data_IF_723507454895
#
_entry.id   IF_723507454895
#
_cell.length_a   1.000
_cell.length_b   1.000
_cell.length_c   1.000
_cell.angle_alpha   90.00
_cell.angle_beta   90.00
_cell.angle_gamma   90.00
#
_symmetry.space_group_name_H-M   'P 1'
#
loop_
_entity.id
_entity.type
_entity.pdbx_description
1 polymer ?
#
# COMPACT_ATOMS: atom_id res chain seq x y z
N UNK A 1 1.90 21.21 -13.14
CA UNK A 1 2.71 20.19 -12.51
C UNK A 1 2.50 18.82 -13.54
N UNK A 2 2.95 18.45 -13.59
CA UNK A 2 2.92 17.27 -14.77
C UNK A 2 2.38 15.92 -13.96
N UNK A 3 1.25 15.60 -15.26
CA UNK A 3 0.41 14.21 -14.63
C UNK A 3 1.06 13.12 -14.69
N UNK A 4 0.96 12.21 -13.62
CA UNK A 4 1.30 10.44 -14.12
C UNK A 4 0.34 9.49 -14.56
N UNK A 5 1.23 9.13 -15.82
CA UNK A 5 0.31 7.80 -16.61
C UNK A 5 0.80 6.68 -16.71
N UNK A 6 -0.38 5.47 -15.23
CA UNK A 6 0.11 4.47 -15.35
C UNK A 6 -0.61 3.26 -16.59
N UNK A 7 -0.07 2.70 -16.53
CA UNK A 7 -0.57 1.09 -17.34
C UNK A 7 -0.74 0.04 -16.74
N UNK A 8 -1.75 -0.78 -16.24
CA UNK A 8 -2.10 -1.82 -15.22
C UNK A 8 -3.09 -2.80 -16.22
N UNK A 9 -2.17 -3.86 -15.53
CA UNK A 9 -2.87 -5.70 -16.33
C UNK A 9 -4.44 -5.61 -15.71
N UNK A 10 -5.63 -5.29 -16.40
CA UNK A 10 -6.76 -5.14 -15.69
C UNK A 10 -6.87 -6.56 -14.76
N UNK A 11 -7.04 -8.04 -15.86
CA UNK A 11 -7.04 -9.23 -15.25
C UNK A 11 -5.93 -9.36 -13.68
N UNK A 12 -5.18 -8.76 -13.83
CA UNK A 12 -3.89 -9.06 -12.53
C UNK A 12 -4.96 -8.19 -11.48
N UNK A 13 -4.98 -6.84 -11.50
CA UNK A 13 -5.94 -5.90 -10.36
C UNK A 13 -7.04 -6.66 -10.29
N UNK A 14 -8.08 -7.01 -11.05
CA UNK A 14 -9.12 -7.52 -10.08
C UNK A 14 -8.66 -8.94 -9.55
N UNK A 15 -7.97 -9.42 -9.36
CA UNK A 15 -7.15 -10.72 -8.53
C UNK A 15 -6.73 -9.77 -7.34
N UNK A 16 -6.35 -8.87 -7.47
CA UNK A 16 -5.52 -8.12 -6.31
C UNK A 16 -6.48 -6.97 -5.60
N UNK A 17 -7.54 -6.89 -6.44
CA UNK A 17 -8.67 -5.45 -5.88
C UNK A 17 -9.13 -6.00 -4.69
N UNK A 18 -9.65 -7.47 -4.53
CA UNK A 18 -10.44 -7.58 -3.24
C UNK A 18 -9.56 -7.93 -2.12
N UNK A 19 -8.21 -8.39 -1.85
CA UNK A 19 -7.27 -8.66 -1.26
C UNK A 19 -6.64 -6.93 -0.68
N UNK A 20 -6.30 -6.11 -1.50
CA UNK A 20 -5.70 -5.05 -1.14
C UNK A 20 -7.19 -4.05 -0.30
N UNK A 21 -8.26 -4.20 -0.91
CA UNK A 21 -9.76 -3.58 -0.10
C UNK A 21 -9.47 -4.46 1.29
N UNK A 22 -9.44 -5.63 1.74
CA UNK A 22 -9.24 -6.11 2.56
C UNK A 22 -8.46 -5.57 3.68
N UNK A 23 -6.96 -5.01 2.58
CA UNK A 23 -5.83 -5.03 3.82
C UNK A 23 -6.24 -3.60 4.01
N UNK A 24 -6.18 -2.38 3.17
CA UNK A 24 -6.47 -0.90 3.39
C UNK A 24 -7.59 -0.88 4.23
N UNK A 25 -9.03 -1.70 4.27
CA UNK A 25 -9.97 -1.46 5.65
C UNK A 25 -8.91 -1.91 6.96
N UNK A 26 -8.18 -3.18 6.99
CA UNK A 26 -7.55 -3.03 8.47
C UNK A 26 -6.13 -2.33 8.65
N UNK A 27 -5.93 -1.44 7.75
CA UNK A 27 -5.02 -0.78 8.14
C UNK A 27 -6.12 1.37 8.32
N UNK A 28 -7.02 1.06 7.80
CA UNK A 28 -8.02 2.32 7.97
C UNK A 28 -8.41 2.13 9.66
N UNK A 29 -8.77 0.19 10.22
CA UNK A 29 -8.90 0.57 11.53
C UNK A 29 -8.04 0.22 12.33
N UNK A 30 -6.44 0.16 12.33
CA UNK A 30 -5.69 0.12 13.30
C UNK A 30 -4.63 0.57 12.41
N UNK A 31 -3.28 1.40 12.85
CA UNK A 31 -2.56 1.95 12.33
C UNK A 31 -1.51 0.41 12.15
N UNK A 32 -0.81 0.20 11.43
CA UNK A 32 0.40 -0.85 11.01
C UNK A 32 1.31 -0.99 11.93
N UNK A 33 1.74 -0.13 12.44
CA UNK A 33 2.84 0.11 13.79
C UNK A 33 2.14 0.65 15.09
N UNK A 34 2.85 -0.16 15.99
CA UNK A 34 2.08 1.01 17.21
C UNK A 34 3.18 2.04 17.50
N UNK A 35 2.82 3.53 17.36
CA UNK A 35 3.37 4.44 17.66
C UNK A 35 3.37 4.75 19.20
N UNK A 36 4.56 5.00 19.60
CA UNK A 36 4.13 6.23 20.82
C UNK A 36 4.11 7.44 20.60
N UNK A 37 2.77 8.29 21.51
CA UNK A 37 2.58 9.58 20.88
C UNK A 37 3.46 10.18 21.00
N UNK A 38 3.25 11.64 20.69
CA UNK A 38 3.77 12.95 20.39
C UNK A 38 4.44 13.20 22.14
N UNK A 39 3.47 13.07 23.06
CA UNK A 39 3.58 12.97 24.52
C UNK A 39 2.87 11.41 25.51
N UNK A 40 3.64 10.59 25.99
CA UNK A 40 3.17 9.77 26.64
C UNK A 40 1.99 9.88 27.89
N UNK A 41 2.63 11.02 28.63
CA UNK A 41 2.01 11.81 29.52
C UNK A 41 0.56 12.48 29.08
N UNK A 42 0.39 12.75 28.16
CA UNK A 42 -0.49 13.67 27.32
C UNK A 42 -1.72 12.47 26.91
N UNK A 43 -2.63 11.91 27.14
CA UNK A 43 -3.38 10.71 26.80
C UNK A 43 -4.56 11.30 25.74
N UNK A 44 -4.91 12.52 25.51
CA UNK A 44 -5.74 13.64 25.18
C UNK A 44 -5.18 13.82 23.60
N UNK A 45 -3.83 14.36 23.94
CA UNK A 45 -3.19 14.32 22.73
C UNK A 45 -2.82 13.14 22.00
N UNK A 46 -2.03 12.27 22.31
CA UNK A 46 -1.54 10.91 21.74
C UNK A 46 -3.04 10.41 20.87
N UNK A 47 -4.08 10.27 21.84
CA UNK A 47 -5.27 9.33 21.01
C UNK A 47 -5.79 10.86 19.76
N UNK A 48 -5.99 12.12 19.76
CA UNK A 48 -6.13 13.17 18.83
C UNK A 48 -5.34 12.95 17.97
N UNK A 49 -4.27 12.71 18.20
CA UNK A 49 -2.61 12.23 16.96
C UNK A 49 -3.07 11.31 16.31
N UNK A 50 -3.20 10.31 16.78
CA UNK A 50 -3.62 8.64 16.44
C UNK A 50 -4.59 8.90 15.56
N UNK A 51 -5.91 9.44 16.19
CA UNK A 51 -6.88 9.43 15.48
C UNK A 51 -6.98 10.04 14.11
N UNK A 52 -6.00 11.35 14.05
CA UNK A 52 -5.76 12.22 12.66
C UNK A 52 -4.83 11.27 11.82
N UNK A 53 -4.32 10.46 12.41
CA UNK A 53 -2.86 9.81 11.69
C UNK A 53 -3.89 8.53 10.66
N UNK A 54 -4.90 8.28 11.30
CA UNK A 54 -5.75 6.61 10.98
C UNK A 54 -6.62 7.86 9.93
N UNK A 55 -7.40 8.64 10.34
CA UNK A 55 -7.55 9.56 9.03
C UNK A 55 -7.37 9.60 7.94
N UNK A 56 -5.31 10.22 8.55
CA UNK A 56 -5.01 10.30 6.89
C UNK A 56 -4.54 9.00 6.59
N UNK A 57 -4.70 8.04 6.86
CA UNK A 57 -4.10 6.84 6.28
C UNK A 57 -5.67 6.18 5.36
N UNK A 58 -6.43 6.07 6.06
CA UNK A 58 -8.11 6.32 5.31
C UNK A 58 -7.98 6.85 4.55
N UNK A 59 -7.85 8.35 4.04
CA UNK A 59 -8.17 9.23 2.75
C UNK A 59 -6.96 8.43 1.88
N UNK A 60 -5.70 8.03 2.00
CA UNK A 60 -4.89 7.45 1.31
C UNK A 60 -5.30 6.29 0.98
N UNK A 61 -5.31 5.85 1.54
CA UNK A 61 -6.35 4.04 0.98
C UNK A 61 -7.38 4.01 0.27
N UNK A 62 -8.54 5.17 0.25
CA UNK A 62 -9.53 5.84 -0.20
C UNK A 62 -8.79 5.65 -1.97
N UNK A 63 -7.74 6.54 -1.97
CA UNK A 63 -7.32 7.38 -3.36
C UNK A 63 -6.26 5.84 -3.81
N UNK A 64 -5.74 4.81 -2.93
CA UNK A 64 -5.64 3.67 -3.81
C UNK A 64 -6.69 2.66 -4.22
N UNK A 65 -7.69 2.62 -3.83
CA UNK A 65 -8.96 1.92 -4.08
C UNK A 65 -9.66 2.60 -5.31
N UNK A 66 -9.62 3.94 -5.52
CA UNK A 66 -10.42 4.84 -6.55
C UNK A 66 -9.57 4.30 -7.54
N UNK A 67 -8.03 4.60 -7.39
CA UNK A 67 -6.99 4.24 -8.40
C UNK A 67 -7.58 3.05 -9.20
N UNK A 68 -7.64 1.61 -8.47
CA UNK A 68 -7.79 0.48 -8.43
C UNK A 68 -8.88 0.19 -9.32
N UNK A 69 -9.82 0.96 -8.53
CA UNK A 69 -11.72 0.81 -9.48
C UNK A 69 -11.34 1.37 -10.92
N UNK A 70 -10.60 2.61 -11.02
CA UNK A 70 -10.61 3.37 -12.35
C UNK A 70 -10.20 2.20 -13.49
N UNK A 71 -9.28 1.50 -13.28
CA UNK A 71 -8.13 0.56 -13.65
C UNK A 71 -8.85 -0.90 -14.24
N UNK A 72 -9.28 -0.86 -13.15
CA UNK A 72 -10.11 -2.17 -13.19
C UNK A 72 -11.43 -2.23 -14.38
N UNK A 73 -12.02 -0.84 -14.25
CA UNK A 73 -13.24 -0.63 -15.59
C UNK A 73 -12.76 -0.46 -17.18
N UNK A 74 -11.33 -0.98 -17.24
CA UNK A 74 -10.92 -0.83 -18.99
C UNK A 74 -10.40 0.60 -19.00
N UNK A 75 -9.94 1.16 -18.13
CA UNK A 75 -9.14 2.50 -18.47
C UNK A 75 -7.73 1.66 -18.29
N UNK A 76 -7.24 1.34 -19.27
CA UNK A 76 -5.64 1.12 -19.47
C UNK A 76 -4.85 2.53 -18.95
N UNK A 77 -4.65 3.50 -18.66
CA UNK A 77 -4.34 4.39 -18.33
C UNK A 77 -4.89 4.90 -17.60
N UNK A 78 -3.99 5.39 -15.92
CA UNK A 78 -4.99 6.02 -15.21
C UNK A 78 -3.89 7.20 -14.77
N UNK A 79 -4.53 8.59 -14.48
CA UNK A 79 -3.98 9.66 -14.42
C UNK A 79 -4.16 10.28 -13.36
N UNK A 80 -2.76 10.27 -12.58
CA UNK A 80 -2.95 10.75 -11.28
C UNK A 80 -1.84 12.21 -11.35
N UNK A 81 -3.01 13.18 -10.58
CA UNK A 81 -1.84 14.33 -10.13
C UNK A 81 -0.87 13.79 -9.17
N UNK A 82 -0.05 14.77 -8.77
CA UNK A 82 1.23 14.33 -7.57
C UNK A 82 0.72 14.37 -6.30
N UNK A 83 0.06 15.07 -6.04
CA UNK A 83 -0.77 14.85 -4.63
C UNK A 83 -1.85 13.60 -4.52
N UNK A 84 -2.34 12.88 -5.54
CA UNK A 84 -2.84 11.30 -5.37
C UNK A 84 -1.86 10.42 -5.48
N UNK A 85 -0.79 10.86 -6.38
CA UNK A 85 0.63 9.27 -6.37
C UNK A 85 0.88 9.57 -5.06
N UNK A 86 1.47 10.21 -4.18
CA UNK A 86 2.03 10.46 -3.44
C UNK A 86 0.83 9.73 -2.09
N UNK A 87 -0.69 10.24 -1.84
CA UNK A 87 -1.58 9.56 -1.24
C UNK A 87 -1.40 8.23 -1.62
N UNK A 88 -1.26 7.34 -3.06
CA UNK A 88 -1.45 6.19 -3.39
C UNK A 88 0.14 5.56 -3.09
N UNK A 89 1.58 6.33 -3.15
CA UNK A 89 2.19 5.57 -2.44
C UNK A 89 2.70 5.67 -0.80
N UNK A 90 1.78 6.22 -0.34
CA UNK A 90 1.71 6.20 1.34
C UNK A 90 0.89 5.11 1.70
N UNK A 91 -0.71 5.01 0.98
CA UNK A 91 -1.31 3.68 1.30
C UNK A 91 -0.37 2.56 0.71
N UNK A 92 0.27 2.55 -0.56
CA UNK A 92 0.99 1.18 -0.63
C UNK A 92 1.83 0.51 0.34
N UNK A 93 2.71 1.79 0.79
CA UNK A 93 3.66 1.22 2.59
C UNK A 93 2.70 0.52 3.93
N UNK A 94 1.63 1.42 3.89
CA UNK A 94 0.41 1.19 4.90
C UNK A 94 -0.06 -0.23 4.97
N UNK A 95 -0.29 -0.95 3.60
CA UNK A 95 -0.50 -1.85 3.03
C UNK A 95 0.61 -2.76 3.57
N UNK A 96 1.67 -2.94 2.79
CA UNK A 96 3.01 -3.52 2.98
C UNK A 96 3.36 -3.58 4.43
N UNK A 97 3.01 -2.73 4.77
CA UNK A 97 3.80 -2.81 6.69
C UNK A 97 2.58 -3.67 7.03
N UNK A 98 1.23 -3.76 6.51
CA UNK A 98 -0.11 -4.57 7.11
C UNK A 98 0.57 -6.37 7.09
N UNK A 99 0.31 -6.04 5.53
CA UNK A 99 0.79 -7.71 5.05
C UNK A 99 1.86 -8.05 6.19
N UNK A 100 3.11 -7.22 5.87
CA UNK A 100 4.48 -7.69 6.37
C UNK A 100 3.86 -8.36 7.73
N UNK A 101 3.13 -7.86 8.68
CA UNK A 101 2.87 -8.13 10.44
C UNK A 101 1.67 -8.92 10.52
N UNK A 102 1.35 -9.52 9.31
CA UNK A 102 0.20 -10.52 9.78
C UNK A 102 0.82 -11.69 8.87
N UNK A 103 1.53 -11.80 8.19
CA UNK A 103 1.83 -12.74 7.31
C UNK A 103 3.14 -13.13 6.71
N UNK A 104 3.84 -11.88 6.73
CA UNK A 104 5.43 -12.53 6.16
C UNK A 104 6.30 -12.13 7.21
N UNK A 105 5.80 -11.72 8.17
CA UNK A 105 6.84 -12.05 9.92
C UNK A 105 7.70 -13.11 9.83
N UNK A 106 7.42 -14.48 9.19
CA UNK A 106 8.89 -15.60 9.71
C UNK A 106 9.96 -14.79 8.73
N UNK A 107 9.94 -13.94 7.59
CA UNK A 107 10.86 -13.63 6.80
C UNK A 107 11.88 -13.21 7.37
N UNK A 108 12.81 -12.40 7.02
CA UNK A 108 13.71 -11.48 7.17
C UNK A 108 13.46 -10.06 6.05
N UNK A 109 14.24 -9.43 6.49
CA UNK A 109 13.75 -7.82 5.98
C UNK A 109 14.48 -7.93 4.76
N UNK A 110 15.94 -8.69 4.65
CA UNK A 110 16.33 -8.40 3.41
C UNK A 110 15.76 -8.94 2.59
N UNK A 111 15.31 -10.43 2.59
CA UNK A 111 14.82 -11.67 1.29
C UNK A 111 13.45 -10.45 1.34
N UNK A 112 12.52 -10.14 1.40
CA UNK A 112 11.55 -9.24 1.17
C UNK A 112 12.10 -8.52 0.34
N UNK A 113 12.74 -7.40 0.31
CA UNK A 113 13.62 -6.43 0.15
C UNK A 113 14.29 -7.00 -1.61
N UNK A 114 15.02 -8.03 -1.19
CA UNK A 114 15.81 -8.42 -2.56
C UNK A 114 14.97 -9.71 -3.66
N UNK A 115 13.75 -9.98 -2.85
CA UNK A 115 12.76 -10.63 -3.63
C UNK A 115 13.54 -12.33 -3.27
N UNK A 116 14.13 -12.39 -2.43
CA UNK A 116 15.00 -13.68 -2.77
C UNK A 116 14.00 -14.78 -1.26
N UNK A 117 12.72 -15.09 -1.98
CA UNK A 117 11.57 -15.80 -1.49
C UNK A 117 11.65 -16.55 -2.11
N UNK A 118 11.65 -18.41 -1.99
CA UNK A 118 10.73 -19.03 -3.24
C UNK A 118 9.90 -19.61 -3.05
N UNK A 119 8.73 -18.86 -4.01
CA UNK A 119 7.30 -18.57 -4.20
C UNK A 119 6.64 -19.48 -4.72
N UNK A 120 7.74 -20.92 -5.08
CA UNK A 120 6.60 -22.42 -6.03
C UNK A 120 7.15 -23.37 -4.32
N UNK A 121 7.73 -22.66 -3.21
CA UNK A 121 7.58 -23.53 -1.68
C UNK A 121 6.04 -23.04 -0.90
N UNK A 122 5.94 -22.02 -1.55
CA UNK A 122 4.87 -21.44 -0.59
C UNK A 122 3.54 -21.90 -0.42
N UNK A 123 2.84 -21.57 0.08
CA UNK A 123 1.38 -22.13 -0.05
C UNK A 123 0.65 -20.77 -0.62
N UNK A 124 -0.36 -21.69 -1.29
CA UNK A 124 -1.15 -21.14 -2.32
C UNK A 124 -2.00 -19.24 -1.90
N UNK A 125 -2.19 -19.78 -0.43
CA UNK A 125 -2.52 -18.10 0.07
C UNK A 125 -1.78 -17.11 0.96
N UNK A 126 -0.12 -17.99 0.61
CA UNK A 126 0.99 -17.30 1.55
C UNK A 126 1.32 -16.65 -0.30
N UNK A 127 1.43 -17.36 -1.04
CA UNK A 127 1.78 -16.88 -3.01
C UNK A 127 0.67 -15.81 -2.97
N UNK A 128 -0.32 -15.54 -3.10
CA UNK A 128 -1.17 -14.62 -3.16
C UNK A 128 -1.10 -13.24 -2.58
N UNK A 129 -1.07 -13.15 -1.35
CA UNK A 129 -0.44 -12.20 0.03
C UNK A 129 0.72 -11.46 -0.94
N UNK A 130 2.04 -12.67 -0.54
CA UNK A 130 3.51 -12.37 -1.03
C UNK A 130 3.30 -11.81 -2.71
N UNK A 131 2.08 -12.01 -3.53
CA UNK A 131 2.02 -11.33 -4.66
C UNK A 131 1.52 -10.00 -4.75
N UNK A 132 0.81 -9.79 -4.10
CA UNK A 132 -0.16 -8.80 -3.54
C UNK A 132 1.10 -7.47 -2.87
N UNK A 133 1.89 -7.92 -2.13
CA UNK A 133 3.04 -7.62 -1.46
C UNK A 133 4.06 -6.90 -3.14
N UNK A 134 4.57 -7.81 -3.57
CA UNK A 134 5.11 -7.36 -4.43
C UNK A 134 4.89 -6.38 -5.58
N UNK A 135 3.21 -6.52 -5.79
CA UNK A 135 2.89 -5.38 -7.00
C UNK A 135 2.64 -4.38 -5.98
N UNK A 136 1.88 -4.05 -4.98
CA UNK A 136 2.58 -3.05 -4.21
C UNK A 136 3.92 -1.93 -3.93
N UNK A 137 4.46 -2.95 -3.95
CA UNK A 137 6.26 -2.67 -4.17
C UNK A 137 6.74 -2.14 -5.72
N UNK A 138 5.99 -2.44 -6.50
CA UNK A 138 6.42 -2.14 -8.13
C UNK A 138 5.30 -1.11 -8.24
N UNK A 139 4.38 -0.90 -8.04
CA UNK A 139 3.58 0.60 -7.90
C UNK A 139 4.61 1.59 -7.34
N UNK A 140 4.61 1.46 -6.07
CA UNK A 140 5.95 2.48 -5.23
C UNK A 140 6.68 2.83 -6.15
N UNK A 141 7.47 1.70 -6.82
CA UNK A 141 8.65 2.17 -7.89
C UNK A 141 8.70 2.71 -8.53
N UNK A 142 7.51 2.69 -9.67
CA UNK A 142 6.88 3.15 -10.76
C UNK A 142 6.02 4.82 -10.48
N UNK A 143 5.62 4.73 -9.28
CA UNK A 143 5.37 6.06 -9.26
C UNK A 143 6.39 7.18 -8.37
N UNK A 144 7.24 6.48 -7.54
CA UNK A 144 8.48 7.05 -7.35
C UNK A 144 9.03 7.67 -8.65
N UNK A 145 9.35 6.99 -9.17
CA UNK A 145 10.26 7.31 -11.13
C UNK A 145 9.21 8.20 -11.85
N UNK A 146 7.99 8.61 -11.40
CA UNK A 146 7.62 9.07 -12.43
C UNK A 146 7.10 10.80 -11.57
N UNK A 147 7.08 10.71 -10.17
CA UNK A 147 7.33 11.93 -9.17
C UNK A 147 8.53 12.63 -8.88
N UNK A 148 9.53 11.61 -8.69
CA UNK A 148 11.20 12.04 -8.72
C UNK A 148 12.07 11.58 -9.73
N UNK A 149 12.14 11.98 -10.98
CA UNK A 149 13.17 11.19 -12.33
C UNK A 149 14.39 11.62 -11.49
N UNK A 150 15.31 11.93 -10.34
CA UNK A 150 16.33 12.48 -10.17
C UNK A 150 16.75 11.24 -9.25
N UNK A 151 15.79 10.37 -8.59
CA UNK A 151 16.42 9.10 -7.81
C UNK A 151 16.43 7.54 -8.65
#
# INVERSE_FOLDING_TARGET
MPDIHLRLSPVFLATFRELIDSFSRQVGAQLSVRMEGPDPADTELTEAWRDGLLESVRADCGELAEMLNNASTGHQTITLSEDKAFAVMRACSAVRLKIQQLFLKPFADEQLEEGELDFDEMSPELQQVYACYIFLAGLQEVLIQETDPEI
#
